data_IF_716479376353
#
_entry.id   IF_716479376353
#
_cell.length_a   1.000
_cell.length_b   1.000
_cell.length_c   1.000
_cell.angle_alpha   90.00
_cell.angle_beta   90.00
_cell.angle_gamma   90.00
#
_symmetry.space_group_name_H-M   'P 1'
#
loop_
_entity.id
_entity.type
_entity.pdbx_description
1 polymer ?
#
# COMPACT_ATOMS: atom_id res chain seq x y z
N UNK A 1 -5.45 14.72 12.28
CA UNK A 1 -6.11 13.38 12.30
C UNK A 1 -5.11 12.29 11.42
N UNK A 2 -4.99 11.52 11.74
CA UNK A 2 -4.15 10.20 11.29
C UNK A 2 -3.91 9.77 10.19
N UNK A 3 -3.18 9.82 9.12
CA UNK A 3 -3.59 9.14 7.83
C UNK A 3 -3.42 7.16 7.93
N UNK A 4 -4.17 6.76 7.64
CA UNK A 4 -4.02 5.22 7.38
C UNK A 4 -3.50 4.84 5.99
N UNK A 5 -2.20 4.10 5.67
CA UNK A 5 -1.46 3.36 4.34
C UNK A 5 -2.27 2.56 4.06
N UNK A 6 -3.18 2.07 2.98
CA UNK A 6 -2.92 0.24 2.36
C UNK A 6 -1.42 -0.11 1.69
N UNK A 7 -0.60 -0.61 2.55
CA UNK A 7 0.60 -1.35 0.56
C UNK A 7 -0.59 -1.80 -0.50
N UNK A 8 0.44 -1.92 -1.15
CA UNK A 8 -0.07 -1.76 -2.60
C UNK A 8 0.01 -3.72 -2.29
N UNK A 9 -0.57 -4.35 -3.31
CA UNK A 9 -0.43 -5.90 -3.48
C UNK A 9 0.16 -6.40 -3.23
N UNK A 10 0.72 -8.02 -2.96
CA UNK A 10 1.63 -8.33 -2.93
C UNK A 10 2.12 -9.13 -4.82
N UNK A 11 3.02 -8.73 -5.19
CA UNK A 11 3.50 -9.17 -6.90
C UNK A 11 3.56 -10.70 -6.53
N UNK A 12 4.71 -10.92 -8.04
CA UNK A 12 5.25 -12.19 -8.28
C UNK A 12 6.08 -12.57 -6.90
N UNK A 13 5.16 -13.76 -6.10
CA UNK A 13 6.13 -13.65 -4.92
C UNK A 13 7.28 -15.45 -6.24
N UNK A 14 8.20 -15.33 -5.23
CA UNK A 14 9.15 -16.19 -5.48
C UNK A 14 9.72 -17.36 -4.34
N UNK A 15 10.90 -17.04 -3.70
CA UNK A 15 11.52 -17.97 -2.59
C UNK A 15 10.39 -17.81 -1.27
N UNK A 16 9.03 -16.82 -1.13
CA UNK A 16 8.65 -16.17 -0.15
C UNK A 16 7.15 -17.14 -0.28
N UNK A 17 6.69 -17.82 -1.26
CA UNK A 17 5.54 -18.30 -1.94
C UNK A 17 4.87 -19.35 -0.84
N UNK A 18 5.39 -20.03 -0.12
CA UNK A 18 4.49 -20.71 0.82
C UNK A 18 4.21 -20.39 2.11
N UNK A 19 5.26 -19.04 2.42
CA UNK A 19 5.01 -18.07 3.68
C UNK A 19 4.38 -17.30 3.44
N UNK A 20 3.52 -16.49 2.68
CA UNK A 20 2.47 -15.85 1.73
C UNK A 20 1.33 -16.40 1.42
N UNK A 21 1.33 -18.06 1.41
CA UNK A 21 0.33 -18.59 0.73
C UNK A 21 -1.22 -17.78 1.21
N UNK A 22 -1.83 -17.64 -0.14
CA UNK A 22 -3.17 -17.33 -0.40
C UNK A 22 -3.10 -15.74 -0.06
N UNK A 23 -1.73 -15.03 0.43
CA UNK A 23 -1.31 -13.62 0.79
C UNK A 23 -1.27 -12.87 -0.92
N UNK A 24 -1.45 -13.83 -1.93
CA UNK A 24 -1.32 -12.82 -3.08
C UNK A 24 -3.09 -12.14 -3.10
N UNK A 25 -4.05 -12.79 -2.91
CA UNK A 25 -5.93 -12.84 -3.48
C UNK A 25 -6.28 -11.67 -2.43
N UNK A 26 -5.62 -11.92 -1.18
CA UNK A 26 -5.92 -11.06 0.06
C UNK A 26 -4.91 -9.69 0.25
N UNK A 27 -4.07 -9.66 -0.73
CA UNK A 27 -3.50 -8.68 -0.50
C UNK A 27 -4.49 -7.14 -1.22
N UNK A 28 -4.42 -7.89 -2.48
CA UNK A 28 -5.82 -7.00 -3.39
C UNK A 28 -7.11 -6.20 -2.88
N UNK A 29 -7.37 -6.99 -1.62
CA UNK A 29 -8.37 -6.83 -1.32
C UNK A 29 -8.07 -5.55 0.00
N UNK A 30 -6.90 -5.16 0.70
CA UNK A 30 -6.32 -4.15 1.67
C UNK A 30 -7.02 -2.95 1.20
N UNK A 31 -6.90 -2.06 0.05
CA UNK A 31 -7.28 -0.86 -0.29
C UNK A 31 -8.91 -0.90 0.47
N UNK A 32 -9.77 -2.05 -0.06
CA UNK A 32 -10.89 -1.48 0.36
C UNK A 32 -10.88 -1.45 2.04
N UNK A 33 -10.29 -2.71 2.51
CA UNK A 33 -10.94 -2.69 3.71
C UNK A 33 -10.13 -1.72 4.70
N UNK A 34 -9.09 -1.17 3.95
CA UNK A 34 -8.32 0.04 5.01
C UNK A 34 -8.96 1.27 4.63
N UNK A 35 -9.89 1.10 3.45
CA UNK A 35 -10.40 2.41 3.38
C UNK A 35 -11.77 2.71 4.07
N UNK A 36 -12.68 1.61 3.80
CA UNK A 36 -13.60 0.81 5.34
C UNK A 36 -12.94 1.37 6.84
N UNK A 37 -12.07 0.25 7.15
CA UNK A 37 -11.62 1.06 8.40
C UNK A 37 -11.17 2.34 8.79
N UNK A 38 -10.66 3.49 7.85
CA UNK A 38 -10.31 4.67 8.17
C UNK A 38 -11.56 5.71 8.08
N UNK A 39 -12.17 5.12 7.35
CA UNK A 39 -13.80 6.20 7.67
C UNK A 39 -14.60 5.52 8.86
N UNK A 40 -14.03 4.66 8.99
CA UNK A 40 -14.95 4.35 11.12
C UNK A 40 -14.48 4.82 11.93
N UNK A 41 -12.59 5.04 11.71
CA UNK A 41 -12.15 5.72 12.61
C UNK A 41 -11.83 6.80 12.54
N UNK A 42 -12.13 7.69 11.95
CA UNK A 42 -12.04 9.03 11.33
C UNK A 42 -10.65 9.25 10.61
N UNK A 43 -10.35 8.61 10.28
CA UNK A 43 -8.87 8.84 9.93
C UNK A 43 -8.70 9.69 8.15
N UNK A 44 -7.52 10.05 7.79
CA UNK A 44 -7.38 10.00 6.31
C UNK A 44 -7.50 8.51 5.60
N UNK A 45 -7.38 8.46 4.08
CA UNK A 45 -6.57 7.66 3.73
C UNK A 45 -6.23 7.55 2.46
N UNK A 46 -4.71 6.93 2.53
CA UNK A 46 -4.46 6.60 1.13
C UNK A 46 -4.44 5.52 0.55
N UNK A 47 -4.37 4.79 -0.79
CA UNK A 47 -4.01 3.66 -0.99
C UNK A 47 -2.76 3.51 -1.80
N UNK A 48 -1.95 2.95 -1.79
CA UNK A 48 -0.29 2.86 -2.21
C UNK A 48 -0.58 2.10 -3.58
N UNK A 49 -1.67 1.21 -3.74
CA UNK A 49 -1.64 0.50 -4.82
C UNK A 49 -2.48 1.76 -6.16
N UNK A 50 -2.48 2.97 -5.87
CA UNK A 50 -2.76 3.64 -7.19
C UNK A 50 -1.19 4.64 -7.23
N UNK A 51 -0.43 4.45 -6.34
CA UNK A 51 0.89 5.11 -7.22
C UNK A 51 1.89 4.12 -7.40
N UNK A 52 2.02 3.14 -6.54
CA UNK A 52 3.09 1.94 -6.69
C UNK A 52 2.53 0.38 -6.59
N UNK A 53 3.97 -0.10 -6.89
CA UNK A 53 3.70 -2.05 -7.02
C UNK A 53 4.39 -2.78 -6.21
N UNK A 54 4.80 -3.63 -5.72
CA UNK A 54 6.16 -4.66 -5.14
C UNK A 54 6.80 -4.84 -6.56
N UNK A 55 7.77 -5.19 -5.93
CA UNK A 55 9.16 -6.09 -6.74
C UNK A 55 8.36 -7.27 -6.79
N UNK A 56 8.80 -7.68 -8.33
CA UNK A 56 9.24 -9.32 -9.04
C UNK A 56 10.09 -9.58 -8.78
N UNK A 57 10.97 -9.05 -8.03
CA UNK A 57 12.54 -9.52 -7.26
C UNK A 57 11.79 -11.15 -6.39
N UNK A 58 11.02 -10.20 -5.39
CA UNK A 58 11.04 -10.95 -4.07
C UNK A 58 8.99 -11.19 -4.09
N UNK A 59 8.30 -10.29 -4.55
CA UNK A 59 6.95 -10.23 -4.70
C UNK A 59 6.57 -9.36 -3.84
N UNK A 60 7.66 -9.07 -2.43
CA UNK A 60 6.89 -8.12 -1.30
C UNK A 60 7.58 -6.83 -1.26
N UNK A 61 8.72 -6.43 -1.67
CA UNK A 61 9.29 -4.97 -1.13
C UNK A 61 9.28 -3.98 -2.57
N UNK A 62 9.96 -3.21 -2.79
CA UNK A 62 10.08 -1.71 -3.25
C UNK A 62 11.01 -1.55 -4.19
N UNK A 63 11.23 -1.58 -5.22
CA UNK A 63 12.24 -0.76 -5.94
C UNK A 63 12.50 0.25 -5.59
N UNK A 64 13.78 1.16 -5.76
CA UNK A 64 13.93 2.32 -5.50
C UNK A 64 12.86 3.26 -5.94
N UNK A 65 12.54 3.42 -7.12
CA UNK A 65 11.64 4.13 -8.02
C UNK A 65 10.22 3.93 -7.21
N UNK A 66 9.79 2.73 -6.52
CA UNK A 66 8.68 2.71 -6.36
C UNK A 66 8.23 3.96 -5.05
N UNK A 67 9.89 3.96 -4.08
CA UNK A 67 9.86 4.46 -2.74
C UNK A 67 10.04 5.86 -2.76
N UNK A 68 10.49 6.70 -4.32
CA UNK A 68 10.31 7.70 -4.09
C UNK A 68 8.85 8.17 -4.97
N UNK A 69 8.37 7.22 -5.40
CA UNK A 69 6.70 7.84 -6.20
C UNK A 69 6.02 7.45 -4.68
N UNK A 70 6.48 6.84 -3.76
CA UNK A 70 5.44 6.40 -2.23
C UNK A 70 5.87 8.08 -1.48
N UNK A 71 6.45 7.89 -1.27
CA UNK A 71 7.29 9.06 -0.52
C UNK A 71 6.48 11.07 -1.01
N UNK A 72 6.22 11.40 -2.81
CA UNK A 72 5.61 12.08 -2.98
C UNK A 72 3.98 11.82 -3.14
N UNK A 73 3.18 10.95 -2.94
CA UNK A 73 2.10 10.90 -2.96
C UNK A 73 1.49 11.08 -1.84
N UNK A 74 2.52 10.28 -0.61
CA UNK A 74 2.21 10.67 1.00
C UNK A 74 2.51 12.12 1.19
N UNK A 75 3.78 12.70 0.83
CA UNK A 75 3.67 14.44 0.87
C UNK A 75 3.01 15.23 0.15
N UNK A 76 2.45 14.52 -1.14
CA UNK A 76 1.41 15.63 -1.31
C UNK A 76 -0.04 15.34 -0.46
N UNK A 77 -0.35 14.19 0.00
CA UNK A 77 -1.80 13.78 0.80
C UNK A 77 -1.64 14.80 1.79
N UNK A 78 -0.44 15.08 2.88
CA UNK A 78 0.13 15.50 4.19
C UNK A 78 -0.60 16.67 3.99
N UNK A 79 -0.13 17.52 2.20
CA UNK A 79 0.06 18.90 2.50
C UNK A 79 -1.89 19.16 2.09
N UNK A 80 -2.86 17.89 1.34
CA UNK A 80 -4.25 18.26 1.21
C UNK A 80 -4.74 18.52 2.92
N UNK A 81 -4.14 17.51 3.80
CA UNK A 81 -4.59 17.56 5.06
C UNK A 81 -4.62 18.53 6.14
N UNK A 82 -3.26 19.34 5.77
CA UNK A 82 -3.06 20.21 6.51
C UNK A 82 -2.96 21.87 5.91
N UNK A 83 -2.54 22.17 4.91
CA UNK A 83 -2.99 23.44 3.80
C UNK A 83 -3.88 23.44 3.51
#
# INVERSE_FOLDING_TARGET
>A
IPLLIAPPPLAKLKEFEEMFKGGSEKSQLFGKYYRKKALEMGCQFLDAAEFIQSSDLDGIHFEREEHRKLGEAVGKKIKQIFL
#
